data_IF_444001168568
#
_entry.id   IF_444001168568
#
_cell.length_a   1.000
_cell.length_b   1.000
_cell.length_c   1.000
_cell.angle_alpha   90.00
_cell.angle_beta   90.00
_cell.angle_gamma   90.00
#
_symmetry.space_group_name_H-M   'P 1'
#
loop_
_entity.id
_entity.type
_entity.pdbx_description
1 polymer ?
#
# COMPACT_ATOMS: atom_id res chain seq x y z
N UNK A 1 5.01 -18.19 -63.56
CA UNK A 1 3.27 -18.30 -63.14
C UNK A 1 2.96 -17.20 -63.15
N UNK A 2 2.28 -16.75 -63.96
CA UNK A 2 1.48 -14.86 -63.09
C UNK A 2 0.75 -15.67 -62.21
N UNK A 3 0.60 -14.83 -61.21
CA UNK A 3 0.03 -15.32 -59.82
C UNK A 3 -1.51 -14.91 -59.86
N UNK A 4 -2.34 -16.10 -59.95
CA UNK A 4 -3.73 -15.90 -59.83
C UNK A 4 -4.22 -14.18 -58.52
N UNK A 5 -4.99 -13.72 -58.24
CA UNK A 5 -4.87 -12.87 -56.89
C UNK A 5 -5.52 -14.35 -55.86
N UNK A 6 -5.23 -14.22 -54.67
CA UNK A 6 -5.48 -15.47 -53.95
C UNK A 6 -6.84 -15.22 -53.76
N UNK A 7 -7.64 -16.00 -53.79
CA UNK A 7 -9.14 -16.01 -53.07
C UNK A 7 -9.58 -16.86 -52.50
N UNK A 8 -10.97 -16.85 -51.91
CA UNK A 8 -11.25 -17.75 -50.75
C UNK A 8 -11.39 -19.31 -51.04
N UNK A 9 -11.66 -19.39 -52.61
CA UNK A 9 -11.90 -20.67 -53.09
C UNK A 9 -10.76 -21.26 -53.58
N UNK A 10 -9.56 -20.52 -53.96
CA UNK A 10 -7.94 -21.30 -54.21
C UNK A 10 -7.54 -21.47 -52.68
N UNK A 11 -7.86 -20.54 -51.38
CA UNK A 11 -7.28 -21.23 -50.49
C UNK A 11 -7.98 -22.66 -49.89
N UNK A 12 -9.54 -22.43 -49.83
CA UNK A 12 -9.91 -23.55 -49.42
C UNK A 12 -9.61 -25.19 -50.33
N UNK A 13 -9.55 -24.84 -51.61
CA UNK A 13 -8.41 -25.87 -52.40
C UNK A 13 -7.31 -26.24 -52.29
N UNK A 14 -6.37 -26.19 -51.57
CA UNK A 14 -5.25 -26.17 -51.06
C UNK A 14 -4.92 -27.22 -50.61
N UNK A 15 -4.03 -28.36 -50.34
CA UNK A 15 -4.13 -29.67 -50.02
C UNK A 15 -2.85 -29.50 -49.08
N UNK A 16 -2.75 -30.20 -48.38
CA UNK A 16 -1.42 -30.29 -47.58
C UNK A 16 -0.08 -31.12 -48.07
N UNK A 17 0.65 -31.23 -48.03
CA UNK A 17 2.07 -31.72 -48.58
C UNK A 17 3.02 -32.16 -47.78
N UNK A 18 3.67 -32.98 -48.29
CA UNK A 18 4.79 -33.90 -47.22
C UNK A 18 5.28 -32.78 -46.46
N UNK A 19 5.98 -31.16 -46.59
CA UNK A 19 6.54 -30.29 -46.47
C UNK A 19 5.33 -28.89 -46.80
N UNK A 20 5.98 -27.76 -45.89
CA UNK A 20 5.46 -26.57 -45.29
C UNK A 20 5.39 -26.11 -46.94
N UNK A 21 4.85 -25.41 -47.50
CA UNK A 21 4.59 -24.84 -48.46
C UNK A 21 4.21 -23.34 -48.57
N UNK A 22 4.20 -22.41 -49.58
CA UNK A 22 3.43 -21.21 -49.63
C UNK A 22 3.09 -20.76 -50.82
N UNK A 23 1.66 -20.74 -51.29
CA UNK A 23 0.93 -20.01 -52.14
C UNK A 23 0.78 -18.21 -52.27
N UNK A 24 1.77 -17.92 -53.14
CA UNK A 24 1.58 -16.50 -53.03
C UNK A 24 0.94 -15.58 -53.91
N UNK A 25 0.07 -14.56 -53.90
CA UNK A 25 -1.00 -13.82 -54.38
C UNK A 25 -0.20 -13.26 -55.22
N UNK A 26 -0.67 -13.37 -56.77
CA UNK A 26 -0.28 -12.36 -57.87
C UNK A 26 -0.62 -10.54 -57.82
N UNK A 27 -1.32 -10.64 -57.22
CA UNK A 27 -1.82 -8.85 -56.67
C UNK A 27 -1.10 -8.49 -55.93
N UNK A 28 -1.07 -9.02 -54.99
CA UNK A 28 -0.38 -8.48 -54.12
C UNK A 28 1.23 -9.38 -53.70
N UNK A 29 2.22 -8.68 -54.24
CA UNK A 29 3.87 -9.44 -53.86
C UNK A 29 3.51 -9.13 -52.29
N UNK A 30 4.31 -10.34 -52.09
CA UNK A 30 4.90 -10.60 -50.68
C UNK A 30 4.07 -11.39 -49.82
N UNK A 31 2.58 -11.52 -50.39
CA UNK A 31 1.77 -11.91 -49.09
C UNK A 31 1.09 -13.17 -50.36
N UNK A 32 0.96 -14.14 -49.02
CA UNK A 32 0.63 -15.35 -49.21
C UNK A 32 -0.26 -16.39 -48.24
N UNK A 33 -0.32 -17.45 -48.84
CA UNK A 33 -1.00 -18.62 -48.13
C UNK A 33 -0.28 -19.73 -47.45
N UNK A 34 0.76 -20.11 -46.33
CA UNK A 34 1.30 -20.78 -45.96
C UNK A 34 0.53 -22.49 -45.26
N UNK A 35 0.70 -23.59 -46.14
CA UNK A 35 0.04 -24.66 -45.46
C UNK A 35 1.01 -25.43 -45.45
N UNK A 36 0.55 -26.11 -43.94
CA UNK A 36 1.71 -26.99 -43.25
C UNK A 36 0.98 -28.59 -43.33
N UNK A 37 2.04 -29.87 -43.40
CA UNK A 37 1.86 -30.87 -43.88
C UNK A 37 0.39 -31.27 -42.18
N UNK A 38 0.41 -31.15 -41.59
CA UNK A 38 -1.10 -31.14 -40.43
C UNK A 38 -2.50 -30.45 -41.30
N UNK A 39 -2.18 -29.81 -42.50
CA UNK A 39 -3.55 -29.33 -42.88
C UNK A 39 -3.65 -27.76 -42.41
N UNK A 40 -2.58 -27.35 -41.67
CA UNK A 40 -3.14 -26.48 -41.06
C UNK A 40 -2.66 -25.18 -42.04
N UNK A 41 -3.71 -23.88 -41.98
CA UNK A 41 -3.05 -22.92 -43.13
C UNK A 41 -3.34 -21.65 -42.82
N UNK A 42 -2.39 -20.45 -42.54
CA UNK A 42 -2.04 -19.19 -42.24
C UNK A 42 -1.81 -18.01 -43.19
N UNK A 43 -2.07 -17.21 -43.23
CA UNK A 43 -1.88 -15.82 -43.66
C UNK A 43 -0.41 -15.86 -43.08
N UNK A 44 0.94 -15.28 -44.45
CA UNK A 44 2.16 -14.68 -43.86
C UNK A 44 2.43 -13.72 -45.30
N UNK A 45 3.48 -12.83 -44.39
CA UNK A 45 3.65 -11.87 -45.47
C UNK A 45 5.19 -11.27 -45.47
N UNK A 46 5.99 -11.60 -46.58
CA UNK A 46 7.14 -11.39 -47.05
C UNK A 46 7.89 -10.16 -47.44
N UNK A 47 8.48 -9.48 -46.67
CA UNK A 47 8.86 -7.94 -46.85
C UNK A 47 9.94 -7.70 -46.89
N UNK A 48 11.07 -6.90 -47.37
CA UNK A 48 12.33 -6.24 -47.01
C UNK A 48 12.07 -5.04 -46.42
N UNK A 49 12.59 -4.71 -44.76
CA UNK A 49 12.40 -3.05 -44.72
C UNK A 49 14.13 -3.03 -44.58
N UNK A 50 14.04 -1.74 -45.57
CA UNK A 50 15.34 -1.06 -45.74
C UNK A 50 16.09 -1.21 -47.16
N UNK A 51 15.28 -2.11 -48.33
CA UNK A 51 15.31 -2.34 -49.85
C UNK A 51 15.75 -3.02 -50.19
N UNK A 52 16.21 -3.60 -51.63
CA UNK A 52 16.52 -4.59 -52.42
C UNK A 52 18.16 -5.52 -51.77
N UNK A 53 18.81 -4.91 -51.13
CA UNK A 53 19.59 -5.14 -50.27
C UNK A 53 19.31 -5.63 -48.59
N UNK A 54 18.10 -5.43 -47.92
CA UNK A 54 18.02 -5.96 -47.11
C UNK A 54 17.45 -7.26 -46.93
N UNK A 55 17.81 -8.19 -45.80
CA UNK A 55 17.38 -9.53 -45.34
C UNK A 55 15.61 -9.63 -45.43
N UNK A 56 15.50 -10.66 -46.26
CA UNK A 56 14.31 -10.76 -46.38
C UNK A 56 13.07 -11.46 -45.04
N UNK A 57 11.72 -10.95 -44.48
CA UNK A 57 11.78 -11.56 -43.61
C UNK A 57 10.32 -11.91 -43.62
N UNK A 58 9.74 -12.41 -43.47
CA UNK A 58 8.57 -13.52 -43.07
C UNK A 58 8.04 -13.76 -42.00
N UNK A 59 6.44 -13.13 -41.82
CA UNK A 59 6.20 -13.29 -40.39
C UNK A 59 4.28 -14.05 -40.85
N UNK A 60 3.75 -13.92 -39.67
CA UNK A 60 2.62 -14.51 -39.94
C UNK A 60 1.65 -13.34 -39.23
N UNK A 61 0.51 -13.26 -40.22
CA UNK A 61 -0.79 -12.46 -40.30
C UNK A 61 -1.70 -12.70 -39.17
N UNK A 62 -2.37 -13.94 -39.74
CA UNK A 62 -3.17 -14.86 -38.83
C UNK A 62 -3.76 -16.40 -39.87
N UNK A 63 -4.58 -16.89 -38.96
CA UNK A 63 -5.00 -17.92 -39.49
C UNK A 63 -6.28 -18.25 -40.15
N UNK A 64 -5.87 -18.66 -41.19
CA UNK A 64 -7.40 -19.47 -41.87
C UNK A 64 -8.29 -19.76 -41.24
N UNK A 65 -9.70 -19.35 -41.51
CA UNK A 65 -10.65 -19.79 -40.59
C UNK A 65 -11.12 -18.57 -39.50
N UNK A 66 -10.01 -17.81 -39.16
CA UNK A 66 -10.08 -16.65 -37.87
C UNK A 66 -9.96 -15.38 -39.24
N UNK A 67 -9.39 -15.30 -39.67
CA UNK A 67 -9.43 -14.03 -40.72
C UNK A 67 -9.80 -14.56 -42.27
N UNK A 68 -10.61 -13.58 -42.87
CA UNK A 68 -10.74 -13.53 -44.05
C UNK A 68 -9.76 -13.94 -44.60
N UNK A 69 -9.82 -13.77 -46.24
CA UNK A 69 -8.47 -13.39 -47.53
C UNK A 69 -8.33 -11.80 -47.74
N UNK A 70 -9.94 -11.63 -47.66
CA UNK A 70 -9.47 -9.75 -47.78
C UNK A 70 -9.14 -8.85 -46.87
N UNK A 71 -9.16 -9.56 -45.29
CA UNK A 71 -9.32 -9.14 -44.41
C UNK A 71 -7.43 -9.35 -44.02
N UNK A 72 -6.90 -10.81 -44.10
CA UNK A 72 -5.78 -10.65 -44.29
C UNK A 72 -4.49 -10.14 -45.47
N UNK A 73 -5.02 -9.40 -46.49
CA UNK A 73 -4.85 -8.89 -47.72
C UNK A 73 -4.40 -7.96 -47.48
N UNK A 74 -5.58 -6.88 -46.74
CA UNK A 74 -5.59 -5.85 -46.31
C UNK A 74 -4.15 -5.55 -45.20
N UNK A 75 -4.53 -6.38 -43.67
CA UNK A 75 -3.41 -6.08 -43.10
C UNK A 75 -2.01 -6.53 -43.55
N UNK A 76 -1.92 -6.97 -44.73
CA UNK A 76 -0.39 -7.10 -45.36
C UNK A 76 0.19 -6.40 -46.63
N UNK A 77 -1.31 -5.65 -46.80
CA UNK A 77 -0.89 -4.21 -47.58
C UNK A 77 -0.13 -2.94 -46.59
N UNK A 78 -0.88 -2.66 -45.26
CA UNK A 78 -0.17 -1.93 -44.01
C UNK A 78 1.15 -2.33 -43.62
N UNK A 79 1.30 -3.74 -43.71
CA UNK A 79 2.65 -4.15 -43.59
C UNK A 79 3.44 -3.59 -44.25
N UNK A 80 3.01 -4.05 -45.61
CA UNK A 80 4.01 -3.88 -46.55
C UNK A 80 4.32 -2.23 -47.21
N UNK A 81 3.73 -1.84 -46.86
CA UNK A 81 3.83 0.48 -47.20
C UNK A 81 4.19 0.60 -45.96
N UNK A 82 4.78 0.21 -44.42
CA UNK A 82 5.36 0.12 -43.20
C UNK A 82 6.94 -0.62 -44.28
N UNK A 83 6.83 -1.02 -44.50
CA UNK A 83 8.18 -2.14 -44.88
C UNK A 83 9.03 -0.89 -45.84
N UNK A 84 8.10 -0.13 -46.81
CA UNK A 84 8.56 0.63 -47.92
C UNK A 84 8.76 1.65 -47.46
N UNK A 85 8.30 2.30 -46.23
CA UNK A 85 8.65 3.31 -45.34
C UNK A 85 10.19 3.27 -44.46
N UNK A 86 10.50 1.81 -44.62
CA UNK A 86 11.86 1.36 -44.09
C UNK A 86 11.51 1.03 -42.53
N UNK A 87 10.05 0.68 -42.21
CA UNK A 87 9.47 0.39 -40.52
C UNK A 87 10.22 -1.33 -40.77
N UNK A 88 10.86 -1.90 -40.02
CA UNK A 88 11.18 -3.49 -39.81
C UNK A 88 10.24 -4.01 -38.94
N UNK A 89 8.92 -3.98 -39.53
CA UNK A 89 7.50 -4.74 -38.36
C UNK A 89 8.07 -6.27 -37.92
N UNK A 90 8.42 -7.13 -38.15
CA UNK A 90 8.83 -7.53 -37.15
C UNK A 90 10.15 -7.62 -36.39
N UNK A 91 11.01 -7.34 -36.63
CA UNK A 91 12.02 -6.42 -35.51
C UNK A 91 11.31 -5.17 -34.20
N UNK A 92 10.19 -4.74 -34.62
CA UNK A 92 9.23 -4.15 -33.89
C UNK A 92 8.43 -5.27 -33.29
N UNK A 93 7.76 -6.16 -33.44
CA UNK A 93 6.93 -7.50 -33.06
C UNK A 93 8.17 -8.14 -32.04
N UNK A 94 9.35 -8.53 -32.24
CA UNK A 94 10.14 -8.97 -31.54
C UNK A 94 10.51 -8.10 -30.14
N UNK A 95 10.65 -6.91 -30.57
CA UNK A 95 11.39 -6.15 -29.42
C UNK A 95 9.94 -5.81 -28.44
N UNK A 96 8.80 -5.61 -28.94
CA UNK A 96 7.50 -5.64 -28.06
C UNK A 96 8.08 -7.20 -27.38
N UNK A 97 8.03 -8.36 -27.72
CA UNK A 97 8.03 -9.67 -27.41
C UNK A 97 9.16 -9.49 -25.94
N UNK A 98 10.12 -8.91 -26.38
CA UNK A 98 11.37 -8.78 -25.67
C UNK A 98 11.51 -7.94 -24.33
N UNK A 99 9.87 -6.83 -24.49
CA UNK A 99 9.85 -5.87 -23.65
C UNK A 99 9.39 -6.40 -22.00
N UNK A 100 10.23 -6.05 -21.37
CA UNK A 100 9.72 -6.52 -19.85
C UNK A 100 8.31 -6.34 -19.12
N UNK A 101 7.76 -7.43 -18.26
CA UNK A 101 6.44 -7.61 -17.95
C UNK A 101 6.22 -6.59 -16.75
N UNK A 102 5.24 -6.12 -16.37
CA UNK A 102 5.34 -5.29 -15.23
C UNK A 102 5.76 -6.64 -13.91
N UNK A 103 5.71 -7.77 -13.77
CA UNK A 103 6.11 -8.58 -12.96
C UNK A 103 7.76 -8.71 -12.80
N UNK A 104 8.03 -8.81 -13.88
CA UNK A 104 9.35 -8.52 -14.61
C UNK A 104 10.06 -7.49 -13.51
N UNK A 105 9.70 -6.08 -14.05
CA UNK A 105 9.79 -4.61 -13.84
C UNK A 105 9.47 -4.85 -11.86
N UNK A 106 8.73 -5.52 -11.44
CA UNK A 106 8.67 -5.10 -10.05
C UNK A 106 9.65 -5.97 -9.11
N UNK A 107 10.79 -6.94 -9.98
CA UNK A 107 11.54 -8.23 -8.95
C UNK A 107 12.71 -7.14 -9.20
N UNK A 108 12.80 -6.42 -10.52
CA UNK A 108 14.08 -5.31 -10.87
C UNK A 108 14.03 -4.62 -9.63
N UNK A 109 13.01 -3.74 -9.64
CA UNK A 109 12.82 -2.83 -8.37
C UNK A 109 13.07 -3.05 -7.15
N UNK A 110 12.23 -4.39 -7.11
CA UNK A 110 12.85 -4.45 -5.48
C UNK A 110 14.18 -5.48 -5.37
N UNK A 111 15.02 -5.38 -6.67
CA UNK A 111 16.24 -6.03 -6.43
C UNK A 111 17.47 -4.68 -6.06
N UNK A 112 16.78 -3.65 -7.08
CA UNK A 112 17.78 -2.46 -7.02
C UNK A 112 17.37 -1.15 -6.89
N UNK A 113 16.07 -0.81 -6.78
CA UNK A 113 15.47 0.20 -6.29
C UNK A 113 15.27 0.55 -5.10
N UNK A 114 15.15 0.12 -4.01
CA UNK A 114 14.67 0.04 -2.83
C UNK A 114 15.49 0.69 -1.87
N UNK A 115 16.90 0.44 -1.77
CA UNK A 115 18.10 0.84 -0.99
C UNK A 115 17.74 1.57 0.31
N UNK A 116 17.34 2.71 -0.55
CA UNK A 116 16.46 3.84 0.62
C UNK A 116 15.35 3.09 1.73
N UNK A 117 14.51 2.33 1.72
CA UNK A 117 13.60 1.86 2.09
C UNK A 117 14.04 1.16 3.29
N UNK A 118 13.06 1.77 4.83
CA UNK A 118 12.94 0.94 6.10
C UNK A 118 12.43 -0.83 5.93
N UNK A 119 13.37 -1.61 6.37
CA UNK A 119 12.61 -2.95 6.26
C UNK A 119 11.25 -3.22 6.30
N UNK A 120 10.19 -2.65 7.02
CA UNK A 120 9.11 -2.65 7.73
C UNK A 120 7.89 -2.33 6.10
N UNK A 121 8.63 -1.70 5.13
CA UNK A 121 8.11 -0.79 3.74
C UNK A 121 8.14 -1.46 3.06
N UNK A 122 9.35 -2.45 2.86
CA UNK A 122 9.89 -3.37 2.04
C UNK A 122 9.01 -4.35 2.44
N UNK A 123 8.69 -4.91 3.46
CA UNK A 123 7.57 -6.24 3.57
C UNK A 123 6.35 -5.99 3.14
N UNK A 124 5.73 -4.54 3.46
CA UNK A 124 4.67 -3.74 2.98
C UNK A 124 4.65 -3.68 1.37
N UNK A 125 5.17 -3.47 0.97
CA UNK A 125 5.50 -3.37 -0.72
C UNK A 125 5.60 -4.62 -1.72
N UNK A 126 6.35 -5.91 -0.91
CA UNK A 126 6.33 -7.10 -1.38
C UNK A 126 4.78 -7.84 -0.95
N UNK A 127 4.55 -7.46 -0.27
CA UNK A 127 2.75 -8.00 0.00
C UNK A 127 2.03 -7.07 -0.98
N UNK A 128 2.09 -5.87 -1.40
CA UNK A 128 1.12 -5.35 -2.32
C UNK A 128 1.69 -6.06 -3.97
N UNK A 129 2.82 -6.10 -4.01
CA UNK A 129 2.64 -6.76 -5.22
C UNK A 129 2.21 -7.90 -5.39
N UNK A 130 2.98 -9.23 -4.71
CA UNK A 130 2.13 -10.55 -4.42
C UNK A 130 0.91 -10.57 -4.22
N UNK A 131 -0.02 -9.66 -3.76
CA UNK A 131 -1.41 -9.89 -3.46
C UNK A 131 -2.32 -8.97 -4.50
N UNK A 132 -2.15 -7.91 -5.32
CA UNK A 132 -2.25 -7.26 -6.34
C UNK A 132 -1.83 -6.99 -7.37
N UNK A 133 -0.63 -6.59 -7.61
CA UNK A 133 -0.47 -6.10 -8.62
C UNK A 133 -0.11 -7.37 -9.52
N UNK A 134 1.04 -8.60 -9.13
CA UNK A 134 1.25 -9.37 -10.40
C UNK A 134 -0.16 -10.28 -10.27
N UNK A 135 -0.96 -10.37 -9.29
CA UNK A 135 -2.27 -10.94 -10.52
C UNK A 135 -3.20 -10.54 -10.94
N UNK A 136 -3.27 -9.10 -11.10
CA UNK A 136 -4.05 -8.28 -11.48
C UNK A 136 -3.30 -7.74 -12.87
N UNK A 137 -2.20 -7.18 -13.18
CA UNK A 137 -1.35 -6.53 -14.08
C UNK A 137 -0.26 -7.23 -14.36
N UNK A 138 0.65 -7.86 -13.50
CA UNK A 138 1.84 -8.89 -13.82
C UNK A 138 2.39 -9.31 -15.46
N UNK A 139 1.38 -9.90 -15.75
CA UNK A 139 1.66 -10.32 -17.35
C UNK A 139 2.11 -9.15 -18.15
N UNK A 140 0.91 -7.81 -17.63
CA UNK A 140 1.27 -7.10 -19.02
C UNK A 140 2.48 -6.19 -19.22
N UNK A 141 2.72 -6.20 -20.60
CA UNK A 141 4.05 -5.31 -21.29
C UNK A 141 4.18 -4.20 -20.35
N UNK A 142 5.37 -3.91 -19.81
CA UNK A 142 5.03 -1.98 -19.45
C UNK A 142 5.30 -1.04 -20.31
N UNK A 143 5.67 -1.37 -21.59
CA UNK A 143 4.93 -0.23 -22.37
C UNK A 143 3.31 -0.32 -23.28
N UNK A 144 2.77 -1.46 -22.63
CA UNK A 144 1.14 -1.66 -23.17
C UNK A 144 0.82 -1.22 -22.19
N UNK A 145 0.88 -0.97 -21.00
CA UNK A 145 0.77 -0.10 -19.67
C UNK A 145 0.00 1.18 -20.44
N UNK A 146 -1.57 1.53 -20.10
CA UNK A 146 -2.09 2.58 -20.08
C UNK A 146 -2.96 3.45 -19.05
N UNK A 147 -3.06 4.47 -18.49
CA UNK A 147 -3.28 5.31 -17.77
C UNK A 147 -4.83 4.71 -17.39
N UNK A 148 -5.66 3.99 -18.39
CA UNK A 148 -6.99 3.63 -18.51
C UNK A 148 -7.00 2.17 -17.80
N UNK A 149 -5.55 1.48 -18.06
CA UNK A 149 -5.09 0.08 -17.18
C UNK A 149 -5.27 0.75 -15.21
N UNK A 150 -4.53 1.19 -15.50
CA UNK A 150 -4.06 1.88 -13.90
C UNK A 150 -5.50 2.16 -13.58
N UNK A 151 -6.56 2.70 -14.03
CA UNK A 151 -7.66 3.59 -13.19
C UNK A 151 -8.65 1.69 -13.44
N UNK A 152 -8.59 0.95 -14.26
CA UNK A 152 -9.31 0.11 -14.31
C UNK A 152 -8.80 -0.70 -12.82
N UNK A 153 -7.41 -1.08 -13.14
CA UNK A 153 -6.67 -1.89 -12.24
C UNK A 153 -7.10 -1.46 -10.09
N UNK A 154 -7.21 0.22 -10.29
CA UNK A 154 -7.34 0.79 -8.80
C UNK A 154 -8.74 0.22 -8.26
N UNK A 155 -9.52 0.39 -8.72
CA UNK A 155 -11.01 -0.15 -9.12
C UNK A 155 -10.89 -1.46 -8.91
N UNK A 156 -10.19 -2.67 -9.18
CA UNK A 156 -10.27 -4.02 -9.48
C UNK A 156 -9.69 -4.28 -8.10
N UNK A 157 -8.63 -3.41 -7.46
CA UNK A 157 -8.00 -3.76 -6.01
C UNK A 157 -9.32 -3.11 -5.12
N UNK A 158 -10.14 -1.98 -5.50
CA UNK A 158 -10.57 -1.46 -4.53
C UNK A 158 -12.31 -2.85 -4.30
N UNK A 159 -12.70 -2.80 -5.47
CA UNK A 159 -13.45 -4.47 -5.30
C UNK A 159 -13.48 -5.38 -4.72
N UNK A 160 -12.06 -6.06 -4.50
CA UNK A 160 -11.25 -6.89 -4.43
C UNK A 160 -11.07 -8.21 -5.18
N UNK A 161 -10.66 -7.56 -6.36
CA UNK A 161 -10.54 -9.03 -7.37
C UNK A 161 -9.87 -10.08 -6.69
N UNK A 162 -8.62 -9.20 -6.49
CA UNK A 162 -7.65 -10.08 -6.09
C UNK A 162 -7.82 -10.68 -4.34
N UNK A 163 -9.02 -10.86 -4.00
CA UNK A 163 -9.41 -11.66 -2.35
C UNK A 163 -9.07 -13.14 -2.40
N UNK A 164 -8.03 -13.05 -1.54
CA UNK A 164 -7.61 -14.90 -1.37
C UNK A 164 -7.89 -14.72 0.38
N UNK A 165 -7.69 -15.95 0.93
CA UNK A 165 -7.83 -16.38 2.03
C UNK A 165 -6.76 -17.68 2.17
N UNK A 166 -5.45 -17.74 2.56
CA UNK A 166 -4.61 -18.66 2.31
C UNK A 166 -4.22 -19.14 3.66
N UNK A 167 -3.86 -20.06 4.39
CA UNK A 167 -3.17 -20.25 5.26
C UNK A 167 -1.23 -20.70 5.31
N UNK A 168 -0.95 -19.98 5.47
CA UNK A 168 0.90 -19.45 5.38
C UNK A 168 1.75 -20.47 5.88
N UNK A 169 1.04 -20.35 7.57
CA UNK A 169 2.02 -21.58 8.78
C UNK A 169 0.65 -22.46 9.52
N UNK A 170 1.28 -22.72 10.34
CA UNK A 170 0.49 -23.03 11.92
C UNK A 170 0.10 -22.26 12.59
N UNK A 171 -1.02 -21.76 12.16
CA UNK A 171 -1.76 -20.63 13.15
C UNK A 171 -1.47 -18.96 12.88
N UNK A 172 -0.96 -19.06 11.13
CA UNK A 172 -0.93 -17.90 10.09
C UNK A 172 -2.10 -17.99 9.04
N UNK A 173 -2.29 -16.62 8.58
CA UNK A 173 -3.10 -16.49 7.56
C UNK A 173 -3.16 -15.83 6.95
N UNK A 174 -2.77 -15.59 5.81
CA UNK A 174 -2.93 -14.27 5.00
C UNK A 174 -4.52 -13.78 4.20
N UNK A 175 -4.86 -12.91 4.85
CA UNK A 175 -6.24 -12.53 4.06
C UNK A 175 -6.48 -11.21 3.31
N UNK A 176 -6.42 -10.97 2.36
CA UNK A 176 -6.35 -9.89 1.33
C UNK A 176 -7.75 -10.07 0.83
N UNK A 177 -8.46 -8.71 1.13
CA UNK A 177 -9.87 -7.99 1.12
C UNK A 177 -9.97 -7.50 0.22
N UNK A 178 -9.03 -6.55 -0.28
CA UNK A 178 -8.81 -5.27 -0.91
C UNK A 178 -9.29 -4.04 -1.01
N UNK A 179 -9.98 -3.18 -1.36
CA UNK A 179 -10.75 -1.71 -0.49
C UNK A 179 -10.01 0.04 -0.74
N UNK A 180 -10.54 0.47 -0.85
CA UNK A 180 -10.43 1.68 -1.27
C UNK A 180 -9.25 2.58 -0.95
N UNK A 181 -8.84 2.10 0.18
CA UNK A 181 -7.45 2.64 1.02
C UNK A 181 -6.35 1.28 0.76
N UNK A 182 -6.44 0.66 0.22
CA UNK A 182 -5.64 -0.60 -0.14
C UNK A 182 -5.51 -0.33 -1.81
N UNK A 183 -6.40 0.04 -2.02
CA UNK A 183 -6.30 0.42 -3.90
C UNK A 183 -5.07 1.60 -3.73
N UNK A 184 -5.65 2.49 -3.54
CA UNK A 184 -4.93 4.54 -3.44
C UNK A 184 -3.47 3.84 -3.05
N UNK A 185 -2.66 2.81 -1.98
CA UNK A 185 -1.32 2.69 -1.37
C UNK A 185 -0.93 1.70 -2.62
N UNK A 186 -1.26 0.42 -3.25
CA UNK A 186 -1.24 0.22 -4.06
C UNK A 186 -0.64 0.96 -5.59
N UNK A 187 -1.55 1.61 -5.80
CA UNK A 187 -1.39 2.69 -7.25
C UNK A 187 -0.12 3.55 -6.98
N UNK A 188 -0.23 4.12 -5.56
CA UNK A 188 1.51 4.88 -5.24
C UNK A 188 2.50 3.87 -5.24
N UNK A 189 2.39 2.81 -4.93
CA UNK A 189 3.43 1.74 -5.21
C UNK A 189 4.02 1.57 -6.89
N UNK A 190 2.78 1.28 -7.30
CA UNK A 190 3.13 1.17 -8.84
C UNK A 190 3.78 2.00 -9.49
N UNK A 191 3.32 3.27 -9.29
CA UNK A 191 3.78 5.05 -9.46
C UNK A 191 5.38 5.25 -9.04
N UNK A 192 5.83 4.71 -8.10
CA UNK A 192 6.88 4.06 -7.82
C UNK A 192 8.04 3.59 -8.59
N UNK A 193 7.44 2.81 -8.92
CA UNK A 193 7.46 1.21 -9.67
C UNK A 193 8.01 1.76 -11.33
N UNK A 194 7.05 2.63 -12.13
CA UNK A 194 7.00 2.96 -12.76
C UNK A 194 8.21 4.21 -12.77
N UNK A 195 8.11 4.88 -11.81
CA UNK A 195 8.94 6.14 -11.79
C UNK A 195 10.48 5.37 -12.05
N UNK A 196 10.73 4.50 -10.93
CA UNK A 196 12.05 3.60 -11.41
C UNK A 196 12.11 3.19 -13.07
N UNK A 197 11.32 2.58 -13.62
CA UNK A 197 10.94 2.13 -15.11
C UNK A 197 11.45 3.51 -15.88
N UNK A 198 10.99 4.63 -15.80
CA UNK A 198 11.27 6.21 -16.30
C UNK A 198 12.74 6.09 -16.01
N UNK A 199 13.46 6.16 -14.73
CA UNK A 199 14.63 6.76 -14.52
C UNK A 199 15.73 5.88 -15.13
N UNK A 200 15.26 4.51 -15.55
CA UNK A 200 16.16 3.58 -16.12
C UNK A 200 15.74 3.60 -17.55
N UNK A 201 15.62 4.74 -18.34
CA UNK A 201 14.84 4.68 -19.71
C UNK A 201 14.43 3.36 -20.09
N UNK A 202 13.35 2.72 -19.65
CA UNK A 202 12.50 1.59 -19.95
C UNK A 202 11.21 1.90 -20.85
N UNK A 203 11.17 3.32 -19.85
CA UNK A 203 9.74 3.41 -20.16
C UNK A 203 10.07 5.48 -20.56
N UNK A 204 9.33 6.07 -21.32
CA UNK A 204 9.31 7.61 -21.53
C UNK A 204 8.41 8.21 -20.53
N UNK A 205 6.99 7.53 -20.61
CA UNK A 205 6.35 7.96 -19.07
C UNK A 205 5.75 7.40 -17.85
N UNK A 206 5.47 7.72 -17.01
CA UNK A 206 4.68 6.60 -15.78
C UNK A 206 3.14 6.69 -16.09
N UNK A 207 2.71 5.70 -16.87
CA UNK A 207 1.19 5.54 -16.66
C UNK A 207 0.37 6.10 -15.24
N UNK A 208 1.00 5.64 -14.34
CA UNK A 208 0.53 6.37 -13.19
C UNK A 208 -0.18 7.73 -13.07
N UNK A 209 0.64 8.41 -13.63
CA UNK A 209 0.70 10.50 -13.63
C UNK A 209 -1.28 10.20 -14.38
N UNK A 210 -1.67 11.27 -12.93
CA UNK A 210 -2.84 11.89 -13.66
C UNK A 210 -4.11 10.96 -13.33
N UNK A 211 -3.51 9.58 -12.59
CA UNK A 211 -4.63 8.78 -12.31
C UNK A 211 -5.28 9.21 -10.55
N UNK A 212 -6.95 9.57 -10.74
CA UNK A 212 -7.52 10.21 -9.23
C UNK A 212 -7.63 8.68 -8.27
N UNK A 213 -7.02 9.24 -7.64
CA UNK A 213 -6.87 8.10 -6.42
C UNK A 213 -8.03 8.22 -5.20
N UNK A 214 -8.26 7.05 -4.89
CA UNK A 214 -9.81 7.25 -3.28
C UNK A 214 -9.43 8.71 -2.37
N UNK A 215 -9.96 9.30 -2.28
CA UNK A 215 -9.48 10.33 -1.01
C UNK A 215 -9.69 8.97 0.67
N UNK A 216 -8.60 9.28 1.09
CA UNK A 216 -8.79 8.66 2.79
C UNK A 216 -9.43 9.43 3.20
N UNK A 217 -10.69 8.58 4.03
CA UNK A 217 -11.26 9.35 5.18
C UNK A 217 -10.57 9.76 6.47
N UNK A 218 -10.34 10.94 6.65
CA UNK A 218 -9.86 11.36 8.01
C UNK A 218 -10.50 11.33 9.12
N UNK A 219 -10.59 9.76 9.48
CA UNK A 219 -10.73 9.65 10.88
C UNK A 219 -10.52 10.15 11.90
N UNK A 220 -10.74 11.83 12.57
CA UNK A 220 -10.08 12.02 13.92
C UNK A 220 -11.60 11.65 14.97
N UNK A 221 -10.89 11.10 16.01
CA UNK A 221 -11.25 10.88 16.96
C UNK A 221 -10.26 11.21 18.15
N UNK A 222 -11.43 12.11 19.28
CA UNK A 222 -10.53 12.34 20.74
C UNK A 222 -11.61 12.00 21.68
N UNK A 223 -10.67 11.67 22.90
CA UNK A 223 -11.42 11.33 24.00
C UNK A 223 -11.73 12.48 24.91
N UNK A 224 -12.89 12.61 25.28
CA UNK A 224 -13.57 13.65 26.17
C UNK A 224 -13.02 13.06 27.49
N UNK A 225 -13.92 14.24 28.73
CA UNK A 225 -12.99 14.03 30.12
C UNK A 225 -13.50 12.74 30.73
N UNK A 226 -14.35 12.34 30.02
CA UNK A 226 -15.42 11.11 30.77
C UNK A 226 -15.02 9.86 30.54
N UNK A 227 -14.71 9.91 28.40
CA UNK A 227 -14.21 9.20 28.03
C UNK A 227 -12.63 8.54 28.42
N UNK A 228 -11.71 9.69 28.87
CA UNK A 228 -11.03 9.47 29.80
C UNK A 228 -11.03 8.97 31.16
N UNK A 229 -11.66 9.28 32.19
CA UNK A 229 -12.24 8.57 33.09
C UNK A 229 -12.53 7.23 32.73
N UNK A 230 -13.55 7.08 31.97
CA UNK A 230 -13.86 5.42 31.56
C UNK A 230 -12.53 4.00 31.63
N UNK A 231 -11.84 5.00 30.25
CA UNK A 231 -10.90 4.32 30.39
C UNK A 231 -9.67 4.20 31.27
N UNK A 232 -9.29 5.17 32.11
CA UNK A 232 -8.77 4.94 33.28
C UNK A 232 -9.20 3.56 34.61
N UNK A 233 -10.59 3.83 34.67
CA UNK A 233 -11.12 2.86 35.13
C UNK A 233 -11.00 1.64 34.56
N UNK A 234 -11.06 1.21 33.53
CA UNK A 234 -11.34 -0.10 33.02
C UNK A 234 -9.26 -0.49 32.77
N UNK A 235 -8.53 0.33 33.01
CA UNK A 235 -7.24 -0.19 32.83
C UNK A 235 -6.91 -0.63 34.47
N UNK A 236 -7.02 0.34 35.18
CA UNK A 236 -6.94 -0.32 36.74
C UNK A 236 -7.86 -1.58 36.78
N UNK A 237 -9.17 -1.86 36.36
CA UNK A 237 -9.42 -3.14 37.00
C UNK A 237 -9.18 -4.09 35.80
N UNK A 238 -8.55 -4.04 34.85
CA UNK A 238 -7.47 -4.78 34.01
C UNK A 238 -6.34 -5.22 34.33
N UNK A 239 -5.66 -4.43 35.04
CA UNK A 239 -4.90 -4.74 36.11
C UNK A 239 -4.45 -5.76 37.03
N UNK A 240 -5.72 -5.67 38.28
CA UNK A 240 -6.23 -6.40 39.13
C UNK A 240 -7.35 -7.07 39.11
N UNK A 241 -8.44 -6.88 38.95
CA UNK A 241 -9.11 -8.26 39.51
C UNK A 241 -9.61 -8.80 37.46
N UNK A 242 -9.05 -8.27 36.94
CA UNK A 242 -9.39 -8.49 35.63
C UNK A 242 -10.96 -8.32 34.74
N UNK A 243 -10.68 -8.17 33.45
CA UNK A 243 -12.04 -7.57 32.54
C UNK A 243 -12.77 -9.00 33.01
N UNK A 244 -14.10 -8.78 32.85
CA UNK A 244 -14.93 -10.26 32.70
C UNK A 244 -14.87 -10.54 31.32
N UNK A 245 -14.94 -11.88 31.19
CA UNK A 245 -14.71 -12.41 30.24
C UNK A 245 -16.23 -12.55 29.10
N UNK A 246 -16.28 -12.17 28.26
CA UNK A 246 -17.85 -11.96 27.14
C UNK A 246 -17.14 -13.20 25.78
N UNK A 247 -18.55 -13.90 25.92
CA UNK A 247 -18.96 -14.35 24.53
C UNK A 247 -18.84 -13.38 23.85
N UNK A 248 -18.27 -13.63 22.16
CA UNK A 248 -18.60 -12.84 21.19
C UNK A 248 -20.00 -13.44 20.84
N UNK A 249 -21.12 -12.28 20.60
CA UNK A 249 -22.09 -12.67 19.77
C UNK A 249 -21.77 -13.56 18.75
N UNK A 250 -22.30 -14.72 18.77
CA UNK A 250 -22.57 -16.03 17.63
C UNK A 250 -21.86 -16.88 17.90
N UNK A 251 -20.72 -17.11 19.08
CA UNK A 251 -19.85 -17.96 19.57
C UNK A 251 -20.70 -19.36 20.45
N UNK A 252 -20.86 -20.40 20.10
CA UNK A 252 -21.49 -21.06 21.27
C UNK A 252 -20.71 -21.15 22.11
N UNK A 253 -21.58 -21.68 23.41
CA UNK A 253 -21.35 -21.99 24.57
C UNK A 253 -20.36 -22.72 25.09
N UNK A 254 -19.87 -24.00 24.55
CA UNK A 254 -18.61 -25.01 24.39
C UNK A 254 -17.43 -23.79 24.19
N UNK A 255 -17.64 -22.58 23.88
CA UNK A 255 -16.26 -21.42 24.08
C UNK A 255 -15.76 -21.05 25.35
N UNK A 256 -16.99 -21.14 26.28
CA UNK A 256 -16.72 -20.81 28.15
C UNK A 256 -15.58 -20.93 28.83
N UNK A 257 -15.08 -20.33 29.48
CA UNK A 257 -13.87 -21.00 30.22
C UNK A 257 -14.53 -21.68 31.50
N UNK A 258 -14.00 -22.89 31.19
CA UNK A 258 -14.65 -24.10 32.14
C UNK A 258 -14.39 -23.94 33.52
N UNK A 259 -13.33 -23.14 33.81
CA UNK A 259 -12.50 -22.87 35.13
C UNK A 259 -12.94 -21.50 35.61
N UNK A 260 -13.20 -21.31 37.07
CA UNK A 260 -13.94 -19.36 37.88
C UNK A 260 -12.99 -18.55 37.45
N UNK A 261 -11.54 -19.01 37.51
CA UNK A 261 -9.95 -18.36 37.24
C UNK A 261 -10.39 -17.61 36.07
N UNK A 262 -10.59 -17.86 34.84
CA UNK A 262 -10.28 -17.86 33.77
C UNK A 262 -12.03 -17.02 33.22
N UNK A 263 -12.64 -16.84 33.99
CA UNK A 263 -13.95 -16.00 33.57
C UNK A 263 -13.39 -14.49 33.68
N UNK A 264 -12.26 -13.98 34.30
CA UNK A 264 -11.82 -12.76 34.05
C UNK A 264 -10.68 -12.64 33.40
N UNK A 265 -10.14 -11.96 32.46
CA UNK A 265 -8.76 -11.64 31.82
C UNK A 265 -7.78 -10.36 32.63
N UNK A 266 -7.24 -11.10 33.48
CA UNK A 266 -6.13 -10.00 34.18
C UNK A 266 -4.68 -9.69 33.09
N UNK A 267 -4.24 -8.24 33.07
CA UNK A 267 -3.74 -8.29 32.20
C UNK A 267 -2.02 -7.57 32.84
N UNK A 268 -0.77 -8.09 32.09
CA UNK A 268 0.43 -7.83 33.41
C UNK A 268 0.31 -6.03 33.15
N UNK A 269 0.77 -5.28 33.97
CA UNK A 269 0.90 -4.05 34.53
C UNK A 269 1.86 -3.64 33.24
N UNK A 270 2.84 -3.83 32.99
CA UNK A 270 3.14 -3.04 32.17
C UNK A 270 2.42 -3.16 30.54
N UNK A 271 1.54 -3.98 30.18
CA UNK A 271 0.51 -3.58 29.36
C UNK A 271 -0.57 -2.59 29.33
N UNK A 272 -0.75 -2.33 30.58
CA UNK A 272 -2.15 -0.81 31.19
C UNK A 272 -0.85 -0.12 31.19
N UNK A 273 0.50 0.17 31.63
CA UNK A 273 1.74 0.89 31.21
C UNK A 273 1.45 1.76 30.29
N UNK A 274 1.76 0.70 29.09
CA UNK A 274 1.98 0.70 27.77
C UNK A 274 0.80 1.92 27.05
N UNK A 275 -0.64 1.45 27.58
CA UNK A 275 -1.50 2.54 27.21
C UNK A 275 -1.83 3.69 27.78
N UNK A 276 -0.93 4.09 29.30
CA UNK A 276 -0.90 5.01 30.11
C UNK A 276 -0.01 5.93 29.28
N UNK A 277 0.84 5.23 29.30
CA UNK A 277 1.91 6.31 28.35
C UNK A 277 2.12 6.41 27.18
N UNK A 278 0.93 5.83 26.62
CA UNK A 278 0.54 6.59 24.99
C UNK A 278 0.11 7.74 25.20
N UNK A 279 -1.31 7.86 26.79
CA UNK A 279 -2.00 8.84 26.63
C UNK A 279 -1.19 9.91 27.32
N UNK A 280 -0.38 9.82 28.16
CA UNK A 280 0.38 10.71 28.82
C UNK A 280 1.65 11.76 27.82
N UNK A 281 1.86 10.84 26.74
CA UNK A 281 3.42 11.55 26.18
C UNK A 281 3.08 12.10 24.76
N UNK A 282 1.49 11.17 24.41
CA UNK A 282 1.51 11.55 22.82
C UNK A 282 2.28 10.52 22.00
N UNK A 283 3.12 9.49 22.28
CA UNK A 283 4.12 9.04 21.44
C UNK A 283 3.18 8.00 20.30
N UNK A 284 4.31 7.26 19.79
CA UNK A 284 3.64 6.53 18.85
C UNK A 284 3.66 5.45 19.18
N UNK A 285 2.97 3.95 19.37
CA UNK A 285 2.83 2.87 19.44
C UNK A 285 4.05 2.05 19.54
N UNK A 286 4.32 2.38 18.48
CA UNK A 286 6.25 1.51 18.50
C UNK A 286 7.22 2.12 19.28
N UNK A 287 7.05 3.51 19.56
CA UNK A 287 7.77 4.10 20.30
C UNK A 287 7.61 3.91 21.63
N UNK A 288 6.82 3.50 21.84
CA UNK A 288 6.43 3.40 23.76
C UNK A 288 6.71 0.96 23.34
N UNK A 289 6.18 0.64 22.32
CA UNK A 289 6.75 -0.67 22.58
C UNK A 289 8.19 -1.08 22.70
N UNK A 290 8.86 -0.21 21.87
CA UNK A 290 10.78 -0.67 21.77
C UNK A 290 11.34 0.45 22.24
N UNK A 291 10.56 0.94 23.24
CA UNK A 291 11.38 1.78 24.59
C UNK A 291 12.25 0.60 25.47
N UNK A 292 13.44 1.24 25.45
CA UNK A 292 14.38 0.83 26.28
C UNK A 292 14.79 1.63 28.02
N UNK A 293 14.81 0.65 29.04
CA UNK A 293 15.31 1.42 29.93
C UNK A 293 16.57 2.31 29.94
N UNK A 294 17.61 2.14 29.40
CA UNK A 294 18.76 3.08 28.74
C UNK A 294 18.41 3.85 27.83
N UNK A 295 17.26 3.91 27.17
CA UNK A 295 17.11 5.33 26.27
C UNK A 295 16.10 6.22 27.36
N UNK A 296 16.03 6.02 28.86
CA UNK A 296 15.12 7.15 29.45
C UNK A 296 16.15 7.84 30.58
N UNK A 297 16.05 9.33 30.36
CA UNK A 297 17.23 10.22 31.13
C UNK A 297 16.14 10.97 31.72
N UNK A 298 15.87 10.22 33.38
CA UNK A 298 14.71 9.81 34.93
C UNK A 298 15.39 11.51 35.16
N UNK A 299 16.74 12.16 35.68
CA UNK A 299 16.98 13.43 35.97
C UNK A 299 16.42 14.49 34.82
N UNK A 300 16.61 14.36 33.63
CA UNK A 300 16.07 15.32 32.63
C UNK A 300 14.60 15.30 32.03
N UNK A 301 14.10 14.43 32.41
CA UNK A 301 12.66 13.82 31.99
C UNK A 301 12.69 13.80 30.68
N UNK A 302 13.67 12.98 29.84
CA UNK A 302 13.96 12.76 28.41
C UNK A 302 13.42 11.28 28.40
N UNK A 303 12.92 11.05 26.88
CA UNK A 303 13.47 9.88 26.26
C UNK A 303 13.81 10.31 25.14
N UNK A 304 15.09 9.40 24.79
CA UNK A 304 15.67 9.19 24.11
C UNK A 304 16.02 8.19 23.24
N UNK A 305 14.58 8.04 21.78
CA UNK A 305 14.16 7.46 20.50
C UNK A 305 15.53 7.09 19.56
N UNK A 306 16.02 5.96 19.59
CA UNK A 306 16.77 6.21 18.44
C UNK A 306 16.63 5.85 17.20
N UNK A 307 15.81 5.06 17.02
CA UNK A 307 14.96 4.80 15.68
C UNK A 307 13.12 5.61 15.93
N UNK A 308 13.01 6.44 15.46
CA UNK A 308 11.42 6.68 15.31
C UNK A 308 11.36 6.55 13.61
N UNK A 309 10.21 6.66 13.29
CA UNK A 309 9.39 6.94 11.90
C UNK A 309 10.32 8.12 11.03
N UNK A 310 10.20 8.72 11.81
CA UNK A 310 11.46 10.36 11.48
C UNK A 310 12.93 10.17 12.13
N UNK A 311 13.40 9.37 12.23
CA UNK A 311 14.58 9.14 12.90
C UNK A 311 14.76 9.11 14.24
N UNK A 312 16.25 9.81 14.67
CA UNK A 312 15.98 9.87 16.20
C UNK A 312 15.13 11.14 16.70
N UNK A 313 14.71 10.83 17.89
CA UNK A 313 13.63 11.58 18.30
C UNK A 313 13.98 11.92 20.25
N UNK A 314 14.08 12.82 20.42
CA UNK A 314 14.07 13.38 22.07
C UNK A 314 12.24 13.34 22.23
N UNK A 315 11.85 13.26 23.12
CA UNK A 315 10.53 13.10 23.80
C UNK A 315 10.63 13.51 25.61
N UNK A 316 9.99 14.93 25.51
CA UNK A 316 9.75 15.62 27.34
C UNK A 316 8.87 14.53 27.68
N UNK A 317 9.22 13.80 28.83
CA UNK A 317 8.15 13.44 29.63
C UNK A 317 7.94 14.35 30.79
N UNK A 318 6.68 14.68 31.55
CA UNK A 318 6.37 14.96 32.87
C UNK A 318 5.88 13.87 33.90
N UNK A 319 5.67 14.53 35.10
CA UNK A 319 5.58 13.73 35.85
C UNK A 319 4.74 12.28 35.84
N UNK A 320 3.52 12.93 35.68
CA UNK A 320 3.01 11.67 35.37
C UNK A 320 3.44 10.50 34.57
N UNK A 321 4.35 10.90 33.71
CA UNK A 321 5.04 9.65 32.62
C UNK A 321 5.83 8.99 33.92
N UNK A 322 7.01 9.88 34.53
CA UNK A 322 7.70 9.47 35.25
C UNK A 322 7.30 8.38 36.37
N UNK A 323 6.25 8.64 36.94
CA UNK A 323 5.49 8.10 38.40
C UNK A 323 5.46 7.03 37.24
N UNK A 324 4.77 6.45 35.77
CA UNK A 324 4.53 4.90 35.54
C UNK A 324 5.67 4.31 35.44
N UNK A 325 6.53 4.73 34.61
CA UNK A 325 7.93 4.43 34.43
C UNK A 325 8.51 3.88 35.85
N UNK A 326 8.32 4.88 36.68
CA UNK A 326 8.86 4.42 38.16
C UNK A 326 8.49 3.17 38.88
N UNK A 327 7.13 3.09 38.81
CA UNK A 327 6.70 1.86 39.36
C UNK A 327 6.35 1.01 38.27
N UNK A 328 7.13 0.91 36.88
CA UNK A 328 6.97 -0.21 36.26
C UNK A 328 8.08 -1.48 36.49
N UNK A 329 7.68 -2.64 36.47
CA UNK A 329 8.77 -3.69 36.75
C UNK A 329 9.80 -3.82 35.61
N UNK A 330 11.31 -3.69 36.44
CA UNK A 330 12.56 -4.06 35.57
C UNK A 330 13.00 -5.29 34.71
N UNK A 331 11.79 -6.04 34.42
CA UNK A 331 11.94 -7.86 33.65
C UNK A 331 12.44 -7.78 32.87
N UNK A 332 12.86 -6.96 31.93
CA UNK A 332 13.44 -7.30 30.57
C UNK A 332 14.14 -5.94 30.41
N UNK A 333 15.16 -5.11 28.68
CA UNK A 333 15.79 -4.46 28.55
C UNK A 333 14.39 -3.48 28.33
N UNK A 334 13.20 -4.01 27.80
CA UNK A 334 12.27 -3.32 27.50
C UNK A 334 11.32 -2.69 28.51
N UNK A 335 11.24 -1.58 28.08
CA UNK A 335 9.83 -1.20 29.42
C UNK A 335 8.64 -2.21 29.19
N UNK A 336 8.35 -2.16 28.12
CA UNK A 336 6.97 -3.44 27.95
C UNK A 336 7.74 -4.56 27.33
N UNK A 337 8.09 -5.42 28.20
CA UNK A 337 7.95 -6.80 28.01
C UNK A 337 7.58 -7.32 26.62
N UNK A 338 8.13 -8.17 26.05
CA UNK A 338 7.72 -8.73 25.29
C UNK A 338 7.06 -10.73 25.56
N UNK A 339 7.23 -11.41 24.89
CA UNK A 339 6.93 -13.04 25.29
C UNK A 339 8.44 -13.27 25.58
N UNK A 340 9.28 -12.92 24.94
CA UNK A 340 10.97 -13.42 25.27
C UNK A 340 11.43 -12.20 25.52
N UNK A 341 12.21 -12.57 26.40
CA UNK A 341 13.03 -11.40 27.54
C UNK A 341 13.88 -10.32 26.73
N UNK A 342 14.64 -11.38 25.64
CA UNK A 342 15.17 -10.06 24.39
C UNK A 342 14.44 -9.38 23.28
N UNK A 343 13.18 -9.42 23.63
CA UNK A 343 12.08 -9.12 22.64
C UNK A 343 10.95 -7.89 22.96
N UNK A 344 11.21 -6.51 22.59
CA UNK A 344 10.24 -5.92 22.56
C UNK A 344 8.11 -6.64 22.53
N UNK A 345 7.63 -6.32 23.24
CA UNK A 345 6.27 -6.43 23.00
C UNK A 345 5.69 -6.37 21.52
N UNK A 346 5.31 -7.16 20.81
CA UNK A 346 5.03 -7.52 19.66
C UNK A 346 3.13 -6.48 18.91
N UNK A 347 2.29 -6.34 19.87
CA UNK A 347 1.35 -5.56 19.82
C UNK A 347 0.29 -5.35 21.41
N UNK A 348 -0.74 -4.53 20.75
CA UNK A 348 -2.02 -4.54 22.22
C UNK A 348 -2.89 -4.60 21.61
N UNK A 349 -3.07 -5.35 20.58
CA UNK A 349 -4.31 -5.49 19.62
C UNK A 349 -5.30 -6.21 20.48
N UNK A 350 -4.77 -7.61 21.43
CA UNK A 350 -6.12 -7.96 22.06
C UNK A 350 -6.55 -7.27 23.13
N UNK A 351 -5.20 -6.80 23.99
CA UNK A 351 -5.63 -5.60 24.89
C UNK A 351 -6.47 -4.65 25.02
N UNK A 352 -6.30 -3.81 24.12
CA UNK A 352 -6.85 -2.64 24.04
C UNK A 352 -8.06 -2.98 23.26
N UNK A 353 -8.40 -3.78 22.57
CA UNK A 353 -9.60 -4.49 22.32
C UNK A 353 -10.78 -4.91 23.25
N UNK A 354 -9.76 -5.82 24.54
CA UNK A 354 -11.01 -5.69 25.53
C UNK A 354 -11.16 -4.87 26.16
N UNK A 355 -10.02 -4.15 26.69
CA UNK A 355 -10.18 -2.61 27.35
C UNK A 355 -11.39 -1.48 27.04
N UNK A 356 -11.34 -1.14 25.79
CA UNK A 356 -12.04 -0.21 24.59
C UNK A 356 -13.42 -0.76 25.10
N UNK A 357 -13.91 -2.31 24.66
CA UNK A 357 -14.94 -2.51 24.85
C UNK A 357 -15.29 -2.80 26.25
N UNK A 358 -14.91 -3.17 27.30
CA UNK A 358 -15.42 -2.79 28.63
C UNK A 358 -15.62 -1.50 28.82
N UNK A 359 -15.00 -0.26 28.80
CA UNK A 359 -15.46 0.76 28.80
C UNK A 359 -16.32 1.79 27.81
N UNK A 360 -16.89 0.61 27.40
CA UNK A 360 -18.15 1.47 25.69
C UNK A 360 -17.36 2.32 24.81
N UNK A 361 -15.85 2.13 24.51
CA UNK A 361 -15.62 3.42 23.89
C UNK A 361 -15.03 2.50 22.59
N UNK A 362 -16.58 2.47 21.42
CA UNK A 362 -16.22 1.66 20.48
C UNK A 362 -15.60 2.64 19.09
N UNK A 363 -15.17 1.59 18.17
CA UNK A 363 -13.83 2.65 17.49
C UNK A 363 -12.56 3.14 17.76
N UNK A 364 -12.67 3.59 18.99
CA UNK A 364 -11.42 4.15 19.50
C UNK A 364 -9.98 3.17 19.21
N UNK A 365 -9.11 3.84 18.53
CA UNK A 365 -7.67 3.32 18.04
C UNK A 365 -6.86 3.76 18.97
N UNK A 366 -5.81 3.12 19.03
CA UNK A 366 -4.44 3.12 19.94
C UNK A 366 -4.41 4.24 19.45
N UNK A 367 -4.06 4.84 17.84
CA UNK A 367 -3.47 6.35 17.41
C UNK A 367 -4.28 7.34 18.28
N UNK A 368 -5.52 6.93 18.12
CA UNK A 368 -6.28 8.53 18.66
C UNK A 368 -5.72 8.58 20.23
N UNK A 369 -5.10 7.76 20.74
CA UNK A 369 -5.02 8.48 22.07
C UNK A 369 -3.78 9.42 21.87
N UNK A 370 -2.89 9.52 20.84
CA UNK A 370 -1.93 10.05 20.22
C UNK A 370 -2.89 12.04 19.67
N UNK A 371 -3.79 11.03 19.35
CA UNK A 371 -4.74 12.42 18.69
C UNK A 371 -5.48 13.61 19.85
N UNK A 372 -6.14 12.38 20.37
CA UNK A 372 -6.44 13.04 22.16
C UNK A 372 -5.39 13.49 22.69
N UNK A 373 -4.23 13.24 23.86
CA UNK A 373 -3.16 14.09 23.83
C UNK A 373 -3.07 15.36 22.93
N UNK A 374 -3.00 15.16 21.62
CA UNK A 374 -2.58 16.70 20.89
C UNK A 374 -4.08 17.71 20.87
N UNK A 375 -5.22 17.26 20.85
CA UNK A 375 -6.67 18.16 21.14
C UNK A 375 -6.55 18.46 22.66
N UNK A 376 -5.88 17.96 23.79
CA UNK A 376 -5.98 18.75 25.03
C UNK A 376 -4.96 19.57 24.88
N UNK A 377 -3.74 19.67 24.11
CA UNK A 377 -2.63 20.57 23.82
C UNK A 377 -3.08 21.60 23.37
N UNK A 378 -4.01 21.76 22.30
CA UNK A 378 -4.20 22.72 21.59
C UNK A 378 -5.17 23.31 22.46
N UNK A 379 -6.57 22.64 22.92
CA UNK A 379 -7.72 23.07 23.73
C UNK A 379 -6.98 23.71 25.09
N UNK A 380 -5.85 23.44 25.33
CA UNK A 380 -5.10 24.26 26.16
C UNK A 380 -4.51 25.81 25.88
N UNK A 381 -4.70 25.83 24.92
CA UNK A 381 -4.06 27.30 24.14
C UNK A 381 -2.10 27.30 23.58
N UNK A 382 -1.80 25.83 23.79
CA UNK A 382 -0.68 25.41 23.46
C UNK A 382 -0.79 25.78 22.09
N UNK A 383 0.57 26.65 21.88
CA UNK A 383 0.46 26.73 20.41
C UNK A 383 1.30 25.84 19.12
N UNK A 384 0.71 25.78 17.86
CA UNK A 384 0.99 24.35 16.88
C UNK A 384 2.05 24.08 16.68
N UNK A 385 3.43 25.25 16.90
CA UNK A 385 4.48 24.70 16.51
C UNK A 385 4.71 23.88 17.95
N UNK A 386 4.67 24.21 19.30
CA UNK A 386 5.28 23.68 20.10
C UNK A 386 5.00 21.95 20.42
N UNK A 387 3.13 22.63 20.30
CA UNK A 387 2.47 21.16 19.98
C UNK A 387 3.14 19.85 18.87
N UNK A 388 3.52 20.41 17.72
CA UNK A 388 4.66 19.76 16.73
C UNK A 388 5.77 19.31 17.36
N UNK A 389 6.52 20.17 18.36
CA UNK A 389 7.97 19.70 18.62
C UNK A 389 7.73 18.27 19.59
N UNK A 390 6.50 18.35 20.31
CA UNK A 390 6.17 17.76 21.71
C UNK A 390 5.73 15.96 20.65
N UNK A 391 4.98 16.58 19.93
CA UNK A 391 4.84 15.35 18.96
C UNK A 391 5.94 14.51 18.31
N UNK A 392 6.71 15.31 17.70
CA UNK A 392 7.64 14.78 16.85
C UNK A 392 7.14 14.87 15.33
N UNK A 393 6.38 15.92 14.97
CA UNK A 393 6.01 15.88 13.30
C UNK A 393 6.95 16.29 12.58
N UNK A 394 7.35 16.19 11.63
CA UNK A 394 8.40 16.20 10.56
C UNK A 394 7.71 17.94 10.09
N UNK A 395 6.89 17.84 9.95
CA UNK A 395 5.92 18.67 9.07
C UNK A 395 5.22 19.59 9.72
N UNK A 396 4.80 20.83 9.57
CA UNK A 396 3.73 21.49 10.57
C UNK A 396 2.82 21.38 9.73
N UNK A 397 2.27 20.93 8.39
CA UNK A 397 1.02 21.00 7.84
C UNK A 397 0.23 19.44 8.62
N UNK A 398 1.09 18.76 8.95
CA UNK A 398 0.71 17.71 10.23
C UNK A 398 -0.05 17.94 11.59
N UNK A 399 0.58 19.33 11.95
CA UNK A 399 -0.43 19.27 13.25
C UNK A 399 -1.07 20.67 12.65
N UNK A 400 -1.81 21.17 12.07
CA UNK A 400 -2.52 22.23 11.47
C UNK A 400 -3.62 21.43 11.27
N UNK A 401 -3.96 20.00 11.84
CA UNK A 401 -4.85 19.50 11.79
C UNK A 401 -5.83 19.54 13.19
N UNK A 402 -5.11 20.17 14.36
CA UNK A 402 -5.48 20.41 15.01
C UNK A 402 -6.23 21.87 15.58
N UNK A 403 -5.70 22.76 14.87
CA UNK A 403 -6.01 24.24 14.65
C UNK A 403 -7.57 24.51 14.79
N UNK A 404 -8.23 23.97 14.31
CA UNK A 404 -9.78 23.98 14.61
C UNK A 404 -10.03 24.14 16.27
N UNK A 405 -9.20 23.53 17.20
CA UNK A 405 -9.12 23.28 18.86
C UNK A 405 -8.64 24.52 19.13
N UNK A 406 -8.38 25.62 18.51
CA UNK A 406 -7.67 26.42 19.24
C UNK A 406 -8.42 27.60 19.37
N UNK A 407 -9.68 27.44 18.78
CA UNK A 407 -10.83 28.91 18.52
C UNK A 407 -10.84 28.96 19.97
N UNK A 408 -11.42 28.58 21.15
CA UNK A 408 -11.51 28.85 22.25
C UNK A 408 -10.24 29.64 23.47
N UNK A 409 -9.25 28.92 22.78
CA UNK A 409 -7.72 29.56 23.24
C UNK A 409 -7.39 31.38 22.53
N UNK A 410 -7.75 31.23 21.65
CA UNK A 410 -7.57 32.66 20.99
C UNK A 410 -8.27 33.55 21.44
N UNK A 411 -9.98 33.48 21.05
CA UNK A 411 -11.22 34.12 22.12
C UNK A 411 -10.19 34.77 23.52
N UNK A 412 -9.86 33.52 24.43
CA UNK A 412 -9.34 34.24 25.64
C UNK A 412 -8.35 34.60 25.41
N UNK A 413 -7.47 34.62 25.05
CA UNK A 413 -6.16 35.59 24.40
C UNK A 413 -6.35 36.73 24.12
N UNK A 414 -7.68 36.72 22.97
CA UNK A 414 -8.24 37.95 22.72
C UNK A 414 -8.91 38.95 23.65
N UNK A 415 -9.54 38.12 24.58
CA UNK A 415 -9.99 38.86 25.74
C UNK A 415 -8.93 39.73 26.68
N UNK A 416 -8.17 38.43 26.74
CA UNK A 416 -6.79 38.75 27.91
C UNK A 416 -6.14 39.95 27.30
N UNK A 417 -5.74 40.19 26.11
CA UNK A 417 -5.14 41.15 25.32
C UNK A 417 -5.68 42.71 25.46
N UNK A 418 -7.23 42.58 24.84
CA UNK A 418 -8.09 43.64 24.74
C UNK A 418 -8.05 43.92 26.61
N UNK A 419 -8.42 43.61 27.58
CA UNK A 419 -8.48 43.85 29.23
C UNK A 419 -6.80 44.37 29.38
N UNK A 420 -5.98 43.86 29.05
CA UNK A 420 -4.83 44.46 29.55
C UNK A 420 -4.50 45.74 28.87
N UNK A 421 -5.03 45.92 27.88
CA UNK A 421 -5.29 47.34 26.77
C UNK A 421 -5.83 48.39 27.93
N UNK A 422 -7.45 47.92 27.60
CA UNK A 422 -8.38 48.42 28.42
C UNK A 422 -7.86 49.17 29.59
N UNK A 423 -7.32 48.08 30.43
CA UNK A 423 -6.82 49.12 32.12
C UNK A 423 -5.44 49.87 31.52
N UNK A 424 -4.92 49.95 30.84
CA UNK A 424 -3.76 50.53 30.77
C UNK A 424 -4.08 51.93 30.08
N UNK A 425 -5.55 51.79 29.48
CA UNK A 425 -5.99 53.14 28.91
C UNK A 425 -6.47 53.86 29.88
N UNK A 426 -6.74 53.19 31.14
CA UNK A 426 -8.15 53.33 32.40
C UNK A 426 -9.19 53.33 32.16
N UNK A 427 -9.71 53.03 31.19
CA UNK A 427 -11.04 52.10 31.28
C UNK A 427 -10.93 51.21 32.04
N UNK A 428 -11.67 51.39 33.31
CA UNK A 428 -12.50 50.42 34.13
C UNK A 428 -13.77 49.76 33.79
#
# INVERSE_FOLDING_TARGET
MTGKRLTKQIVDDLAPRDTDYVVWCGKLPGFGCRVRPSGHKSFVVMYRAGGRNATPRKISIGVYGKLTVEQAREEAGKILAKAELGEDVALQRARARAEMTVSELCDEYMREGVDHKKPSTLKSDVSRIECHIRPLLGRKRIGAVTRADISHFLRDVAMGKAKRNVKTRKHGRSIVRGGRGAASRTVRLLGGIFSYAVRHEYLKENPCRGVQLYKDKKGERFLTTDEFRRLGEALRLAETEGLPWRLNDGKKEKHRPAKPENVREVFPRHVTDAIRLLMVTGCRLREILHLRWEDIDFERGVLNLPDSKTGRKKVLIAGAAIAILDQSERCSEYVIAGKEPDKPRADLNRPWRRITQYAKLEGLRLHDLRHSYASVGAASGMGLVALGKLLGHASPSTTQRYAHLADDPLRRASEHIANVIASALGDE
#
